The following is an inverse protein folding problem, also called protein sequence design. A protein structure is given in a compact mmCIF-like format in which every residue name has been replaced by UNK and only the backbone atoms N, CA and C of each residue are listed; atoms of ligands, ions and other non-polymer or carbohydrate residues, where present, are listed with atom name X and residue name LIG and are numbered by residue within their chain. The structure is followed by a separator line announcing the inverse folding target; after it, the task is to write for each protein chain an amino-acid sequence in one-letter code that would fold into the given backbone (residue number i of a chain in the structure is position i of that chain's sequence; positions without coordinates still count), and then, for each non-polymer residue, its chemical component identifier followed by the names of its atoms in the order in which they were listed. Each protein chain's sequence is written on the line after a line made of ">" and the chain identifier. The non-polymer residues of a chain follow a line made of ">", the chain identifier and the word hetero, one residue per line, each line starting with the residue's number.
data_IF_694226385727
#
_entry.id   IF_694226385727
#
_cell.length_a   1.000
_cell.length_b   1.000
_cell.length_c   1.000
_cell.angle_alpha   90.00
_cell.angle_beta   90.00
_cell.angle_gamma   90.00
#
_symmetry.space_group_name_H-M   'P 1'
#
loop_
_entity.id
_entity.type
_entity.pdbx_description
1 polymer ?
#
# COMPACT_ATOMS: atom_id res chain seq x y z
N UNK A 1 7.72 0.42 1.77
CA UNK A 1 7.84 -0.85 3.00
C UNK A 1 6.26 -0.26 3.94
N UNK A 2 5.63 -0.54 4.75
CA UNK A 2 4.66 -0.50 5.83
C UNK A 2 4.77 -0.91 7.28
N UNK A 3 4.95 0.03 7.52
CA UNK A 3 4.74 0.67 9.32
C UNK A 3 3.46 0.05 9.38
N UNK A 4 3.23 -1.08 10.26
CA UNK A 4 2.02 -1.81 10.53
C UNK A 4 1.49 -1.13 12.13
N UNK A 5 1.12 -0.60 12.46
CA UNK A 5 0.41 -0.42 13.99
C UNK A 5 -0.94 -0.60 14.43
N UNK A 6 -1.51 -0.81 15.65
CA UNK A 6 -2.46 -1.40 15.62
C UNK A 6 -3.89 -0.45 15.67
N UNK A 7 -3.72 0.82 15.35
CA UNK A 7 -4.74 2.05 15.16
C UNK A 7 -4.55 2.64 13.89
N UNK A 8 -3.04 2.32 13.38
CA UNK A 8 -2.58 3.45 12.11
C UNK A 8 -1.71 2.65 10.87
N UNK A 9 -1.37 2.31 10.15
CA UNK A 9 -0.55 2.01 9.36
C UNK A 9 0.06 3.37 8.48
N UNK A 10 1.27 3.41 8.14
CA UNK A 10 2.07 4.16 7.49
C UNK A 10 2.86 3.35 6.00
N UNK A 11 2.46 3.92 4.87
CA UNK A 11 2.95 3.39 3.45
C UNK A 11 4.52 4.62 3.18
N UNK A 12 5.76 3.82 3.70
CA UNK A 12 6.68 4.54 3.55
C UNK A 12 7.91 4.44 2.77
N UNK A 13 8.68 5.24 2.13
CA UNK A 13 9.81 5.06 1.25
C UNK A 13 11.15 4.76 2.20
N UNK A 14 11.98 3.53 1.69
CA UNK A 14 13.28 3.26 2.21
C UNK A 14 14.17 4.42 1.31
N UNK A 15 15.40 4.85 2.52
CA UNK A 15 16.31 5.98 2.14
C UNK A 15 15.91 7.17 2.34
N UNK A 16 14.79 7.74 2.75
CA UNK A 16 14.18 9.01 3.23
C UNK A 16 13.79 9.05 4.53
N UNK A 17 14.45 10.04 5.58
CA UNK A 17 13.28 10.42 6.34
C UNK A 17 12.30 10.97 6.14
N UNK A 18 10.95 10.10 6.79
CA UNK A 18 9.54 11.12 6.81
C UNK A 18 8.93 11.85 8.03
N UNK A 19 8.54 12.97 8.26
CA UNK A 19 7.84 13.46 8.99
C UNK A 19 6.46 13.02 9.07
N UNK A 20 6.09 12.57 10.01
CA UNK A 20 4.63 11.80 9.97
C UNK A 20 4.11 12.85 10.99
N UNK A 21 2.47 12.37 11.46
CA UNK A 21 1.32 12.98 12.50
C UNK A 21 2.26 12.53 14.29
N UNK A 22 3.24 11.43 14.06
CA UNK A 22 3.36 10.44 15.34
C UNK A 22 5.11 10.85 15.32
N UNK A 23 5.60 11.48 14.85
CA UNK A 23 6.80 11.47 14.50
C UNK A 23 7.70 10.95 13.32
N UNK A 24 9.07 11.40 13.48
CA UNK A 24 9.91 11.36 12.15
C UNK A 24 10.33 9.89 12.46
N UNK A 25 10.36 9.81 10.93
CA UNK A 25 11.13 7.78 10.85
C UNK A 25 11.82 7.89 9.56
N UNK A 26 12.63 7.13 10.44
CA UNK A 26 13.57 6.35 8.97
C UNK A 26 13.87 5.18 9.05
N UNK A 27 13.74 4.49 7.97
CA UNK A 27 14.02 3.43 7.77
C UNK A 27 14.58 2.58 6.92
N UNK A 28 16.27 3.33 7.15
CA UNK A 28 17.43 2.78 6.61
C UNK A 28 18.15 2.03 7.15
N UNK A 29 18.07 1.44 8.26
CA UNK A 29 18.80 1.01 8.98
C UNK A 29 17.63 -0.45 9.63
N UNK A 30 16.78 -0.80 9.13
CA UNK A 30 15.38 -1.82 9.96
C UNK A 30 15.14 -2.65 8.36
N UNK A 31 15.13 -3.70 9.14
CA UNK A 31 14.80 -4.81 8.32
C UNK A 31 13.02 -5.62 8.42
N UNK A 32 12.39 -5.93 7.13
CA UNK A 32 11.03 -6.68 7.42
C UNK A 32 10.88 -7.67 8.94
N UNK A 33 9.64 -7.62 9.75
CA UNK A 33 10.11 -8.22 10.97
C UNK A 33 10.05 -6.86 11.93
N UNK A 34 10.87 -6.14 11.96
CA UNK A 34 11.48 -5.33 13.18
C UNK A 34 10.68 -4.85 14.21
N UNK A 35 10.51 -4.39 14.78
CA UNK A 35 9.73 -3.52 15.45
C UNK A 35 10.46 -2.13 15.57
N UNK A 36 9.95 -1.02 15.11
CA UNK A 36 10.35 0.30 15.22
C UNK A 36 9.40 1.01 16.33
N UNK A 37 9.61 1.90 16.76
CA UNK A 37 9.33 3.00 18.20
C UNK A 37 9.13 3.99 17.00
N UNK A 38 7.93 4.78 16.60
CA UNK A 38 7.44 6.03 16.13
C UNK A 38 6.73 7.07 17.19
N UNK A 39 7.33 8.22 17.82
CA UNK A 39 7.10 8.99 19.45
C UNK A 39 5.92 8.11 20.03
N UNK A 40 6.64 7.18 20.72
CA UNK A 40 5.98 6.02 21.56
C UNK A 40 4.86 5.31 21.31
N UNK A 41 4.45 5.10 20.14
CA UNK A 41 4.02 3.88 19.63
C UNK A 41 4.85 3.13 18.78
N UNK A 42 4.29 1.71 18.22
CA UNK A 42 5.07 0.57 18.19
C UNK A 42 4.66 -0.05 16.59
N UNK A 43 5.28 -0.16 15.69
CA UNK A 43 5.10 -0.34 14.36
C UNK A 43 5.84 -1.49 14.40
N UNK A 44 5.06 -2.63 13.21
CA UNK A 44 6.30 -3.66 12.81
C UNK A 44 6.02 -3.37 11.50
N UNK A 45 7.46 -3.40 10.87
CA UNK A 45 7.93 -3.17 9.30
C UNK A 45 7.66 -4.91 8.68
N UNK A 46 6.86 -4.12 8.09
CA UNK A 46 6.23 -5.40 6.82
C UNK A 46 6.55 -4.67 5.77
N UNK A 47 6.13 -6.10 4.63
CA UNK A 47 5.99 -5.83 3.40
C UNK A 47 4.58 -5.22 2.68
N UNK A 48 4.09 -4.51 1.78
CA UNK A 48 3.06 -3.59 1.79
C UNK A 48 2.51 -4.77 1.00
N UNK A 49 1.26 -5.03 0.70
CA UNK A 49 0.18 -5.66 0.14
C UNK A 49 -0.31 -5.09 -0.87
N UNK A 50 -0.68 -5.29 -1.96
CA UNK A 50 -1.22 -4.47 -2.95
C UNK A 50 -2.30 -3.67 -2.98
N UNK A 51 -3.37 -4.38 -1.91
CA UNK A 51 -4.21 -3.66 -1.06
C UNK A 51 -3.93 -2.71 0.16
N UNK A 52 -2.84 -2.69 0.44
CA UNK A 52 -2.15 -1.60 1.06
C UNK A 52 -1.33 -0.29 -0.11
N UNK A 53 -0.89 -0.67 -0.96
CA UNK A 53 -0.68 -0.06 -2.20
C UNK A 53 -1.59 0.79 -2.52
N UNK A 54 -2.97 0.38 -3.12
CA UNK A 54 -4.17 1.02 -3.71
C UNK A 54 -4.46 1.88 -2.52
N UNK A 55 -4.65 1.70 -1.21
CA UNK A 55 -5.31 2.81 -0.19
C UNK A 55 -4.21 3.74 -0.26
N UNK A 56 -2.94 4.25 -0.81
CA UNK A 56 -2.41 5.29 -1.19
C UNK A 56 -1.64 5.65 -2.26
N UNK A 57 -2.31 5.53 -2.97
CA UNK A 57 -2.55 5.76 -4.80
C UNK A 57 -2.92 6.81 -4.74
N UNK A 58 -2.22 7.80 -5.82
CA UNK A 58 -2.94 9.13 -5.53
C UNK A 58 -4.17 8.89 -6.32
N UNK A 59 -5.48 9.62 -6.19
CA UNK A 59 -6.47 9.53 -6.87
C UNK A 59 -7.08 10.84 -7.47
N UNK A 60 -6.98 10.86 -9.27
CA UNK A 60 -7.83 12.27 -9.57
C UNK A 60 -8.96 11.82 -10.16
N UNK A 61 -9.29 10.72 -10.66
CA UNK A 61 -10.77 10.11 -11.06
C UNK A 61 -11.31 9.01 -10.26
N UNK A 62 -12.50 8.77 -10.52
CA UNK A 62 -13.19 7.16 -9.41
C UNK A 62 -11.95 6.73 -10.18
N UNK A 63 -11.78 5.74 -9.01
CA UNK A 63 -11.61 4.39 -9.35
C UNK A 63 -12.50 3.13 -9.49
N UNK A 64 -11.63 2.07 -9.94
CA UNK A 64 -11.93 0.67 -9.67
C UNK A 64 -11.32 0.15 -8.35
N UNK A 65 -12.55 -0.33 -7.63
CA UNK A 65 -12.20 -0.75 -6.41
C UNK A 65 -12.04 -1.99 -6.08
N UNK A 66 -11.47 -3.09 -5.30
CA UNK A 66 -10.75 -4.49 -5.16
C UNK A 66 -12.09 -5.26 -5.48
N UNK A 67 -13.32 -5.00 -4.70
CA UNK A 67 -14.28 -5.71 -4.92
C UNK A 67 -14.73 -5.76 -6.42
N UNK A 68 -14.82 -4.75 -7.01
CA UNK A 68 -15.47 -4.77 -8.63
C UNK A 68 -14.60 -5.45 -9.31
N UNK A 69 -13.06 -4.95 -9.29
CA UNK A 69 -11.66 -5.79 -10.21
C UNK A 69 -11.94 -7.06 -9.56
N UNK A 70 -12.08 -7.61 -8.48
CA UNK A 70 -12.41 -8.94 -8.68
C UNK A 70 -13.86 -9.87 -9.07
N UNK A 71 -14.84 -8.85 -9.37
CA UNK A 71 -15.91 -9.49 -9.97
C UNK A 71 -15.80 -9.20 -11.27
N UNK A 72 -15.11 -7.80 -11.93
CA UNK A 72 -14.79 -8.21 -13.38
C UNK A 72 -14.32 -9.36 -13.92
N UNK A 73 -12.68 -9.95 -12.97
CA UNK A 73 -12.34 -11.18 -13.68
C UNK A 73 -13.13 -12.07 -13.24
N UNK A 74 -13.81 -12.23 -12.75
CA UNK A 74 -14.73 -13.31 -12.17
C UNK A 74 -15.77 -13.38 -13.26
N UNK A 75 -16.35 -12.58 -13.75
CA UNK A 75 -17.52 -12.58 -14.70
C UNK A 75 -16.57 -12.76 -16.59
N UNK A 76 -15.84 -11.91 -16.39
CA UNK A 76 -14.79 -12.25 -18.05
C UNK A 76 -13.79 -13.78 -18.00
N UNK A 77 -13.94 -14.00 -16.83
CA UNK A 77 -12.72 -15.24 -17.04
C UNK A 77 -11.09 -15.37 -17.03
N UNK A 78 -11.01 -13.63 -17.05
CA UNK A 78 -9.84 -13.06 -17.38
C UNK A 78 -8.33 -14.12 -16.71
N UNK A 79 -7.92 -14.37 -17.05
CA UNK A 79 -6.53 -15.26 -16.45
C UNK A 79 -5.26 -14.99 -17.63
N UNK A 80 -4.26 -15.51 -17.18
CA UNK A 80 -2.61 -15.50 -17.58
C UNK A 80 -2.83 -15.95 -19.08
N UNK A 81 -2.27 -14.74 -19.70
CA UNK A 81 -1.77 -15.34 -21.49
C UNK A 81 -2.69 -14.55 -22.14
N UNK A 82 -4.24 -13.77 -21.65
CA UNK A 82 -4.93 -13.56 -22.51
C UNK A 82 -4.63 -11.85 -22.78
N UNK A 83 -5.21 -10.93 -24.19
CA UNK A 83 -4.55 -9.59 -23.81
C UNK A 83 -5.83 -9.27 -23.66
N UNK A 84 -6.13 -8.07 -22.80
CA UNK A 84 -7.06 -7.29 -22.17
C UNK A 84 -6.68 -5.81 -22.70
N UNK A 85 -8.10 -5.52 -22.99
CA UNK A 85 -7.88 -3.93 -23.86
C UNK A 85 -8.49 -3.34 -22.58
N UNK A 86 -7.91 -2.43 -21.76
CA UNK A 86 -8.76 -0.97 -21.07
C UNK A 86 -9.02 0.21 -21.68
N UNK A 87 -10.00 1.20 -21.45
CA UNK A 87 -9.92 2.23 -22.03
C UNK A 87 -10.72 3.07 -21.37
N UNK A 88 -10.03 4.20 -20.66
CA UNK A 88 -10.19 5.10 -19.45
C UNK A 88 -9.29 4.75 -18.36
N UNK A 89 -8.30 4.46 -18.48
CA UNK A 89 -7.26 4.11 -17.54
C UNK A 89 -7.40 4.29 -16.10
N UNK A 90 -7.88 5.82 -15.82
CA UNK A 90 -8.36 6.54 -14.50
C UNK A 90 -6.81 6.69 -13.96
N UNK A 91 -6.94 6.83 -12.47
CA UNK A 91 -5.65 7.58 -11.84
C UNK A 91 -4.86 6.75 -11.32
#
# INVERSE_FOLDING_TARGET
>A
MLLLGRNKSMLLKRGKVHTTSVGKVDLRDVEYGDVVDVGGEKYVLVEPTLADIMKKLRRGAQIVMPKDAAQIVAITGATKGWRCLDAGSGS
#
